data_IF_846508351808
#
_entry.id   IF_846508351808
#
_cell.length_a   1.000
_cell.length_b   1.000
_cell.length_c   1.000
_cell.angle_alpha   90.00
_cell.angle_beta   90.00
_cell.angle_gamma   90.00
#
_symmetry.space_group_name_H-M   'P 1'
#
loop_
_entity.id
_entity.type
_entity.pdbx_description
1 polymer ?
#
# COMPACT_ATOMS: atom_id res chain seq x y z
N UNK A 1 -17.18 -18.14 -1.88
CA UNK A 1 -16.67 -19.01 -0.90
C UNK A 1 -17.82 -19.36 -0.38
N UNK A 2 -19.38 -18.72 -0.01
CA UNK A 2 -20.61 -18.52 0.79
C UNK A 2 -21.26 -19.88 0.26
N UNK A 3 -21.18 -20.45 -1.17
CA UNK A 3 -21.77 -21.13 -1.80
C UNK A 3 -22.82 -21.79 -0.81
N UNK A 4 -22.25 -22.54 -0.08
CA UNK A 4 -23.18 -23.58 0.59
C UNK A 4 -24.42 -23.22 1.38
N UNK A 5 -24.33 -21.37 1.42
CA UNK A 5 -25.64 -20.78 2.28
C UNK A 5 -26.36 -20.39 0.72
N UNK A 6 -26.22 -20.29 -0.10
CA UNK A 6 -26.94 -19.39 -1.20
C UNK A 6 -28.36 -20.05 -1.48
N UNK A 7 -28.64 -21.40 -1.34
CA UNK A 7 -30.17 -21.64 -1.39
C UNK A 7 -31.04 -21.82 -0.03
N UNK A 8 -30.28 -21.18 1.02
CA UNK A 8 -31.04 -21.30 2.36
C UNK A 8 -31.62 -20.26 2.68
N UNK A 9 -32.54 -19.89 3.66
CA UNK A 9 -33.06 -17.96 3.91
C UNK A 9 -32.66 -18.49 4.75
N UNK A 10 -32.22 -16.88 5.02
CA UNK A 10 -31.49 -15.78 5.98
C UNK A 10 -31.90 -16.12 7.61
N UNK A 11 -33.27 -16.35 7.63
CA UNK A 11 -34.02 -16.82 8.65
C UNK A 11 -33.35 -17.67 9.53
N UNK A 12 -33.44 -18.78 8.36
CA UNK A 12 -32.86 -20.35 9.00
C UNK A 12 -31.19 -20.43 9.44
N UNK A 13 -30.60 -19.68 9.31
CA UNK A 13 -28.89 -19.81 9.49
C UNK A 13 -28.56 -19.73 10.42
N UNK A 14 -28.11 -20.24 11.45
CA UNK A 14 -27.71 -20.05 12.72
C UNK A 14 -25.84 -20.04 12.79
N UNK A 15 -25.23 -19.31 13.54
CA UNK A 15 -23.93 -19.80 14.05
C UNK A 15 -22.60 -20.29 13.16
N UNK A 16 -23.69 -21.91 13.51
CA UNK A 16 -22.97 -22.96 12.89
C UNK A 16 -22.83 -23.27 11.64
N UNK A 17 -23.53 -22.47 10.37
CA UNK A 17 -23.88 -22.71 9.32
C UNK A 17 -22.53 -21.47 8.57
N UNK A 18 -22.68 -20.48 9.73
CA UNK A 18 -21.56 -19.26 9.21
C UNK A 18 -20.23 -20.05 9.09
N UNK A 19 -19.72 -20.97 10.55
CA UNK A 19 -18.86 -21.30 10.92
C UNK A 19 -18.26 -21.97 10.11
N UNK A 20 -19.35 -23.41 9.26
CA UNK A 20 -18.70 -24.06 8.89
C UNK A 20 -17.76 -23.21 7.13
N UNK A 21 -18.40 -22.24 6.81
CA UNK A 21 -17.81 -21.24 5.73
C UNK A 21 -15.95 -20.97 6.27
N UNK A 22 -16.15 -20.46 7.01
CA UNK A 22 -15.07 -20.33 7.76
C UNK A 22 -14.05 -21.38 8.34
N UNK A 23 -14.31 -22.11 8.56
CA UNK A 23 -14.09 -23.89 8.61
C UNK A 23 -13.11 -24.57 7.22
N UNK A 24 -13.87 -24.48 6.03
CA UNK A 24 -13.95 -24.92 5.00
C UNK A 24 -12.73 -23.29 4.23
N UNK A 25 -12.82 -22.15 4.64
CA UNK A 25 -11.59 -21.46 4.59
C UNK A 25 -10.58 -21.75 5.14
N UNK A 26 -10.11 -22.06 6.37
CA UNK A 26 -9.29 -22.60 7.00
C UNK A 26 -8.30 -23.74 6.32
N UNK A 27 -9.47 -24.75 6.04
CA UNK A 27 -9.17 -26.17 5.12
C UNK A 27 -8.10 -26.50 3.87
N UNK A 28 -8.77 -25.08 3.27
CA UNK A 28 -8.04 -24.28 1.85
C UNK A 28 -6.79 -23.89 2.12
N UNK A 29 -6.64 -23.32 3.49
CA UNK A 29 -5.19 -22.68 3.49
C UNK A 29 -5.40 -21.34 3.57
N UNK A 30 -6.56 -20.85 3.53
CA UNK A 30 -6.67 -19.13 3.64
C UNK A 30 -6.46 -18.37 4.88
N UNK A 31 -5.68 -17.55 5.00
CA UNK A 31 -5.68 -16.82 6.25
C UNK A 31 -6.48 -16.09 6.97
N UNK A 32 -6.00 -16.18 8.36
CA UNK A 32 -6.98 -15.37 9.20
C UNK A 32 -7.60 -14.02 8.57
N UNK A 33 -6.75 -13.20 7.92
CA UNK A 33 -7.60 -11.88 7.46
C UNK A 33 -7.93 -12.12 6.48
N UNK A 34 -8.09 -13.48 5.66
CA UNK A 34 -8.84 -13.25 4.81
C UNK A 34 -10.48 -14.08 5.35
N UNK A 35 -10.39 -14.95 6.89
CA UNK A 35 -11.35 -15.24 7.40
C UNK A 35 -12.50 -14.33 8.11
N UNK A 36 -11.60 -12.95 8.27
CA UNK A 36 -11.79 -11.97 9.02
C UNK A 36 -12.93 -11.02 8.36
N UNK A 37 -11.66 -10.89 6.65
CA UNK A 37 -12.88 -9.95 6.19
C UNK A 37 -14.68 -10.75 5.47
N UNK A 38 -14.32 -12.40 5.89
CA UNK A 38 -15.59 -13.50 5.27
C UNK A 38 -16.63 -12.75 6.68
N UNK A 39 -16.01 -13.06 7.82
CA UNK A 39 -16.84 -12.38 9.06
C UNK A 39 -17.22 -11.17 8.99
N UNK A 40 -16.73 -10.43 8.90
CA UNK A 40 -17.34 -8.78 8.78
C UNK A 40 -18.16 -8.54 7.37
N UNK A 41 -18.25 -9.37 6.33
CA UNK A 41 -19.44 -9.98 5.08
C UNK A 41 -20.77 -10.21 5.74
N UNK A 42 -20.12 -11.21 6.77
CA UNK A 42 -21.46 -11.64 7.54
C UNK A 42 -22.04 -10.92 8.25
N UNK A 43 -20.86 -9.82 9.59
CA UNK A 43 -21.61 -9.12 9.96
C UNK A 43 -22.38 -8.10 9.37
N UNK A 44 -22.35 -7.41 8.72
CA UNK A 44 -23.02 -6.58 7.56
C UNK A 44 -24.51 -7.05 7.05
N UNK A 45 -24.67 -8.52 6.84
CA UNK A 45 -25.37 -9.33 6.10
C UNK A 45 -26.55 -9.72 7.26
N UNK A 46 -26.20 -9.37 8.60
CA UNK A 46 -26.65 -10.22 9.78
C UNK A 46 -27.09 -8.94 9.81
N UNK A 47 -26.58 -7.77 10.43
CA UNK A 47 -26.60 -6.57 10.72
C UNK A 47 -27.89 -5.61 9.93
N UNK A 48 -27.95 -6.61 8.55
CA UNK A 48 -29.02 -5.64 7.50
C UNK A 48 -30.01 -6.01 7.80
N UNK A 49 -30.16 -7.69 7.77
CA UNK A 49 -31.34 -8.99 8.35
C UNK A 49 -31.74 -8.21 9.34
N UNK A 50 -31.05 -7.96 10.55
CA UNK A 50 -31.77 -7.66 12.03
C UNK A 50 -32.34 -6.09 11.87
N UNK A 51 -31.87 -5.17 10.79
CA UNK A 51 -32.94 -3.87 10.37
C UNK A 51 -33.87 -4.32 10.14
N UNK A 52 -34.06 -5.13 8.89
CA UNK A 52 -35.16 -5.85 8.71
C UNK A 52 -36.55 -6.71 9.26
N UNK A 53 -36.05 -6.54 10.61
CA UNK A 53 -36.77 -7.69 11.52
C UNK A 53 -36.69 -9.25 11.05
N UNK A 54 -35.85 -9.69 10.60
CA UNK A 54 -35.82 -10.71 9.60
C UNK A 54 -35.23 -12.04 10.47
N UNK A 55 -33.68 -11.13 11.05
CA UNK A 55 -33.35 -12.13 12.77
C UNK A 55 -33.46 -11.38 13.49
N UNK A 56 -32.91 -12.06 15.09
CA UNK A 56 -32.81 -11.25 15.88
C UNK A 56 -31.24 -10.91 16.42
N UNK A 57 -30.35 -11.21 15.94
CA UNK A 57 -29.45 -11.60 16.27
C UNK A 57 -28.14 -11.48 15.79
N UNK A 58 -26.62 -11.05 15.86
CA UNK A 58 -25.32 -11.08 14.61
C UNK A 58 -24.99 -12.28 14.86
N UNK A 59 -25.74 -13.25 14.17
CA UNK A 59 -24.74 -14.59 14.17
C UNK A 59 -23.16 -14.87 14.15
N UNK A 60 -22.77 -13.87 12.81
CA UNK A 60 -21.04 -13.53 13.03
C UNK A 60 -20.53 -12.99 14.07
N UNK A 61 -21.07 -12.42 14.72
CA UNK A 61 -20.44 -12.40 15.90
C UNK A 61 -19.96 -13.55 17.07
N UNK A 62 -20.08 -14.94 16.48
CA UNK A 62 -20.20 -15.99 17.65
C UNK A 62 -18.59 -16.63 16.50
N UNK A 63 -18.35 -16.16 15.45
CA UNK A 63 -17.71 -17.25 14.96
C UNK A 63 -16.28 -17.16 15.30
N UNK A 64 -15.64 -18.51 15.16
CA UNK A 64 -14.43 -18.34 15.86
C UNK A 64 -13.00 -18.40 14.69
N UNK A 65 -12.26 -17.54 14.89
CA UNK A 65 -11.40 -17.40 13.74
C UNK A 65 -9.99 -18.12 13.87
N UNK A 66 -9.05 -18.55 13.21
CA UNK A 66 -7.85 -19.39 13.26
C UNK A 66 -7.11 -18.09 14.35
N UNK A 67 -5.77 -18.85 14.69
CA UNK A 67 -4.70 -17.84 15.33
C UNK A 67 -4.55 -17.41 14.51
N UNK A 68 -3.83 -16.03 15.08
CA UNK A 68 -3.25 -15.23 14.29
C UNK A 68 -1.38 -15.56 14.24
N UNK A 69 -1.42 -16.35 12.67
CA UNK A 69 0.01 -16.33 12.62
C UNK A 69 0.61 -14.95 12.62
N UNK A 70 1.21 -14.20 13.40
CA UNK A 70 2.35 -13.04 13.63
C UNK A 70 3.79 -13.65 12.18
N UNK A 71 3.05 -13.48 11.24
CA UNK A 71 4.17 -12.99 10.03
C UNK A 71 4.13 -11.92 10.45
N UNK A 72 5.91 -11.76 10.61
CA UNK A 72 6.73 -10.17 10.49
C UNK A 72 6.47 -10.00 9.13
N UNK A 73 6.40 -8.71 8.86
CA UNK A 73 6.28 -7.92 7.97
C UNK A 73 7.84 -8.50 7.21
N UNK A 74 7.70 -8.95 5.71
CA UNK A 74 8.89 -8.89 5.88
C UNK A 74 9.62 -7.47 4.65
N UNK A 75 10.82 -7.39 5.07
CA UNK A 75 11.20 -5.88 4.36
C UNK A 75 12.82 -6.23 3.69
N UNK A 76 13.26 -5.33 2.88
CA UNK A 76 14.31 -5.91 1.87
C UNK A 76 15.48 -5.73 2.63
N UNK A 77 16.29 -6.31 2.73
CA UNK A 77 18.06 -6.07 2.84
C UNK A 77 18.37 -5.08 1.95
N UNK A 78 19.61 -4.59 2.33
CA UNK A 78 20.14 -3.89 1.71
C UNK A 78 21.32 -4.37 0.31
N UNK A 79 21.55 -5.69 0.58
CA UNK A 79 21.80 -6.38 -0.55
C UNK A 79 20.73 -6.30 -1.45
N UNK A 80 19.30 -6.78 -1.26
CA UNK A 80 18.46 -6.58 -2.24
C UNK A 80 18.07 -5.27 -2.84
N UNK A 81 17.98 -4.21 -2.29
CA UNK A 81 18.05 -3.02 -2.46
C UNK A 81 18.99 -2.58 -3.36
N UNK A 82 20.38 -3.01 -3.35
CA UNK A 82 21.49 -2.70 -4.26
C UNK A 82 21.40 -3.57 -5.76
N UNK A 83 20.73 -5.21 -5.83
CA UNK A 83 20.47 -5.75 -6.18
C UNK A 83 19.10 -4.90 -7.58
N UNK A 84 18.29 -4.66 -6.77
CA UNK A 84 17.21 -3.62 -7.39
C UNK A 84 17.84 -2.14 -8.15
N UNK A 85 18.57 -2.03 -7.83
CA UNK A 85 19.11 -0.62 -7.91
C UNK A 85 20.42 -0.82 -9.26
N UNK A 86 21.12 -2.02 -8.99
CA UNK A 86 21.78 -2.09 -10.69
C UNK A 86 20.75 -1.94 -11.77
N UNK A 87 19.66 -2.59 -11.34
CA UNK A 87 18.89 -2.87 -12.60
C UNK A 87 18.59 -1.58 -13.52
N UNK A 88 18.56 -0.13 -12.71
CA UNK A 88 17.97 0.87 -13.25
C UNK A 88 18.10 1.23 -14.60
N UNK A 89 19.10 0.82 -15.60
CA UNK A 89 19.57 0.89 -16.52
C UNK A 89 19.30 -0.10 -17.67
N UNK A 90 18.64 -1.31 -17.19
CA UNK A 90 18.10 -2.94 -18.27
C UNK A 90 17.24 -1.64 -19.20
N UNK A 91 17.84 -2.10 -20.11
CA UNK A 91 16.75 -2.32 -21.23
C UNK A 91 15.12 -2.89 -20.88
N UNK A 92 15.47 -4.26 -20.18
CA UNK A 92 13.73 -4.98 -20.14
C UNK A 92 13.32 -4.52 -18.94
N UNK A 93 14.33 -4.46 -17.46
CA UNK A 93 13.35 -4.01 -16.28
C UNK A 93 13.85 -2.38 -15.86
N UNK A 94 14.23 -1.84 -16.01
CA UNK A 94 15.15 -0.04 -16.01
C UNK A 94 14.06 0.85 -15.29
N UNK A 95 12.43 0.71 -16.30
CA UNK A 95 11.26 1.32 -15.54
C UNK A 95 11.06 0.78 -14.47
N UNK A 96 10.67 -0.65 -14.30
CA UNK A 96 10.23 -1.04 -13.20
C UNK A 96 11.62 -1.14 -12.08
N UNK A 97 12.18 -0.93 -11.96
CA UNK A 97 13.25 -0.62 -11.17
C UNK A 97 13.57 0.88 -10.32
N UNK A 98 12.94 1.26 -11.37
CA UNK A 98 13.32 3.41 -11.11
C UNK A 98 11.67 3.24 -10.22
N UNK A 99 10.86 2.34 -10.57
CA UNK A 99 9.25 2.75 -9.98
C UNK A 99 9.35 2.13 -8.38
N UNK A 100 10.40 0.59 -8.69
CA UNK A 100 11.05 0.00 -7.33
C UNK A 100 11.44 1.33 -6.43
N UNK A 101 12.61 2.03 -6.82
CA UNK A 101 13.26 2.75 -5.83
C UNK A 101 12.86 3.84 -5.72
N UNK A 102 11.67 4.66 -6.88
CA UNK A 102 11.12 5.88 -6.08
C UNK A 102 10.03 5.59 -4.57
N UNK A 103 8.65 4.48 -5.27
CA UNK A 103 8.51 3.52 -3.81
C UNK A 103 9.45 3.31 -2.44
N UNK A 104 10.54 3.08 -2.27
CA UNK A 104 11.49 2.50 -1.90
C UNK A 104 11.57 4.18 -0.56
N UNK A 105 12.06 4.88 -1.33
CA UNK A 105 12.66 6.35 -0.93
C UNK A 105 11.40 7.19 -0.28
N UNK A 106 10.30 6.66 -1.18
CA UNK A 106 9.13 7.55 -0.96
C UNK A 106 7.82 7.23 0.63
N UNK A 107 8.11 5.95 0.23
CA UNK A 107 6.81 5.18 1.44
C UNK A 107 5.72 5.12 0.34
N UNK A 108 5.28 5.37 -1.35
CA UNK A 108 4.28 5.74 -1.55
C UNK A 108 3.68 4.02 -1.82
N UNK A 109 2.00 4.63 -1.97
CA UNK A 109 0.99 3.46 -2.54
C UNK A 109 1.68 3.14 -4.52
N UNK A 110 1.81 1.95 -4.39
CA UNK A 110 1.76 2.05 -5.99
C UNK A 110 0.75 3.03 -6.97
N UNK A 111 -0.18 2.70 -6.15
CA UNK A 111 -1.62 3.28 -7.31
C UNK A 111 -1.29 4.70 -6.92
N UNK A 112 -0.66 5.27 -6.08
CA UNK A 112 -0.27 7.10 -5.84
C UNK A 112 0.79 7.25 -6.62
N UNK A 113 1.97 6.80 -7.06
CA UNK A 113 2.93 6.72 -7.70
C UNK A 113 2.25 6.75 -9.20
N UNK A 114 1.54 5.90 -9.68
CA UNK A 114 1.22 5.68 -11.00
C UNK A 114 -0.05 6.12 -10.91
N UNK A 115 -0.53 7.12 -10.88
CA UNK A 115 -1.70 8.44 -10.52
C UNK A 115 -0.72 9.82 -10.64
N UNK A 116 0.70 9.45 -10.09
CA UNK A 116 1.06 10.97 -10.37
C UNK A 116 0.89 11.70 -11.76
N UNK A 117 0.58 13.01 -11.31
CA UNK A 117 0.96 14.01 -12.35
C UNK A 117 2.10 14.56 -12.40
N UNK A 118 2.39 15.19 -13.93
CA UNK A 118 3.94 16.13 -13.72
C UNK A 118 3.41 17.33 -12.86
N UNK A 119 2.16 17.46 -13.16
CA UNK A 119 1.98 18.95 -12.45
C UNK A 119 2.63 19.49 -10.67
N UNK A 120 2.17 17.81 -10.32
CA UNK A 120 1.95 17.80 -8.50
C UNK A 120 3.56 17.48 -8.30
N UNK A 121 4.46 17.58 -9.04
CA UNK A 121 5.85 17.35 -9.47
C UNK A 121 6.79 18.61 -8.84
N UNK A 122 7.57 19.01 -7.81
CA UNK A 122 8.21 20.57 -7.79
C UNK A 122 9.51 20.05 -7.60
N UNK A 123 10.07 19.67 -8.74
CA UNK A 123 11.29 19.44 -8.81
C UNK A 123 12.53 20.49 -7.89
N UNK A 124 12.28 21.53 -8.04
CA UNK A 124 12.62 22.58 -7.48
C UNK A 124 13.22 23.15 -6.34
N UNK A 125 11.89 22.69 -5.70
CA UNK A 125 11.26 21.96 -4.14
C UNK A 125 11.87 21.15 -3.35
N UNK A 126 11.85 20.29 -4.24
CA UNK A 126 12.06 18.49 -3.95
C UNK A 126 11.42 18.18 -3.61
N UNK A 127 9.91 18.10 -3.66
CA UNK A 127 8.64 17.13 -3.20
C UNK A 127 7.85 16.78 -4.42
N UNK A 128 7.00 16.15 -3.92
CA UNK A 128 5.85 15.29 -5.12
C UNK A 128 4.40 15.81 -3.73
N UNK A 129 3.65 16.30 -4.38
CA UNK A 129 2.07 16.46 -4.09
C UNK A 129 1.38 15.23 -4.47
N UNK A 130 0.59 14.34 -3.60
CA UNK A 130 -0.21 13.15 -3.62
C UNK A 130 -1.09 12.32 -3.01
N UNK A 131 -1.69 12.09 -2.92
CA UNK A 131 -2.62 10.94 -2.24
C UNK A 131 -4.02 11.47 -2.53
N UNK A 132 -4.28 10.39 -3.46
CA UNK A 132 -6.23 10.61 -3.47
C UNK A 132 -7.01 9.96 -2.57
N UNK A 133 -6.73 8.71 -2.09
CA UNK A 133 -7.64 7.99 -1.76
C UNK A 133 -8.17 8.01 0.04
N UNK A 134 -7.88 8.88 0.56
CA UNK A 134 -7.99 9.30 1.88
C UNK A 134 -7.95 10.75 2.06
N UNK A 135 -9.06 11.41 3.32
CA UNK A 135 -8.53 12.83 3.21
C UNK A 135 -7.48 13.20 4.14
N UNK A 136 -7.00 11.86 4.94
CA UNK A 136 -6.08 12.19 5.63
C UNK A 136 -4.51 12.08 4.49
N UNK A 137 -4.66 11.76 3.25
CA UNK A 137 -3.43 11.45 2.64
C UNK A 137 -3.06 12.56 1.55
N UNK A 138 -4.73 13.20 1.38
CA UNK A 138 -5.12 14.06 0.00
C UNK A 138 -4.05 15.05 0.47
N UNK A 139 -3.21 15.78 -0.77
CA UNK A 139 -2.40 16.88 -1.03
C UNK A 139 -0.86 16.69 0.21
N UNK A 140 -0.50 15.49 0.61
CA UNK A 140 0.36 15.22 1.34
C UNK A 140 1.67 15.50 0.58
N UNK A 141 2.50 16.34 1.21
CA UNK A 141 3.98 16.37 0.81
C UNK A 141 4.76 14.91 0.88
N UNK A 142 5.59 14.73 -0.21
CA UNK A 142 6.40 13.44 -0.23
C UNK A 142 7.67 13.92 -0.86
N UNK A 143 9.08 14.34 0.00
CA UNK A 143 10.00 14.75 -0.50
C UNK A 143 10.53 14.05 -1.38
N UNK A 144 11.40 14.32 -2.26
CA UNK A 144 12.46 13.85 -3.46
C UNK A 144 13.84 14.12 -2.99
N UNK A 145 14.47 12.61 -2.39
CA UNK A 145 15.51 12.57 -2.12
C UNK A 145 16.52 12.39 -3.29
N UNK A 146 17.84 12.58 -3.21
CA UNK A 146 19.27 12.53 -3.89
C UNK A 146 19.08 11.31 -4.86
N UNK A 147 18.63 10.15 -4.04
CA UNK A 147 18.82 9.17 -5.03
C UNK A 147 17.81 8.92 -5.78
N UNK A 148 16.57 9.63 -6.03
CA UNK A 148 15.37 9.21 -7.07
C UNK A 148 15.22 10.84 -7.92
N UNK A 149 15.91 11.65 -7.32
CA UNK A 149 15.64 12.20 -7.90
C UNK A 149 16.02 13.01 -9.35
N UNK A 150 17.04 11.98 -10.44
CA UNK A 150 17.23 11.54 -11.16
C UNK A 150 16.25 11.07 -12.54
N UNK A 151 15.96 10.20 -11.39
CA UNK A 151 14.97 9.47 -11.95
C UNK A 151 13.52 10.09 -12.51
N UNK A 152 12.91 11.27 -11.55
CA UNK A 152 11.88 11.98 -11.42
C UNK A 152 11.80 12.97 -12.49
N UNK A 153 13.41 13.64 -12.26
CA UNK A 153 13.49 14.47 -13.25
C UNK A 153 13.94 14.02 -14.76
N UNK A 154 14.40 12.39 -15.08
CA UNK A 154 13.99 12.27 -16.16
C UNK A 154 12.69 11.79 -17.01
N UNK A 155 11.57 11.09 -15.97
CA UNK A 155 10.02 10.70 -16.31
C UNK A 155 9.28 12.55 -16.93
N UNK A 156 9.86 13.45 -15.56
CA UNK A 156 8.82 14.54 -16.14
C UNK A 156 9.40 15.14 -17.61
N UNK A 157 10.93 14.71 -18.41
CA UNK A 157 11.20 15.70 -19.41
C UNK A 157 10.95 14.28 -20.47
N UNK A 158 10.88 13.10 -20.31
CA UNK A 158 10.37 12.22 -21.04
C UNK A 158 8.97 11.69 -21.14
N UNK A 159 7.80 12.39 -20.19
CA UNK A 159 6.47 11.48 -20.41
C UNK A 159 5.41 12.15 -21.60
N UNK A 160 5.91 13.36 -22.02
CA UNK A 160 5.15 14.35 -23.27
C UNK A 160 3.51 14.35 -22.71
N UNK A 161 3.16 13.84 -21.73
CA UNK A 161 1.90 14.20 -20.97
C UNK A 161 1.24 14.26 -19.73
N UNK A 162 0.55 14.47 -19.38
CA UNK A 162 0.10 15.07 -18.12
C UNK A 162 0.37 14.07 -17.24
N UNK A 163 0.64 12.77 -17.22
CA UNK A 163 0.80 11.26 -16.49
C UNK A 163 2.69 11.49 -16.46
N UNK A 164 2.91 11.14 -15.10
CA UNK A 164 4.54 11.02 -14.85
C UNK A 164 5.04 9.84 -15.26
N UNK A 165 4.26 9.16 -14.96
CA UNK A 165 4.68 7.54 -15.56
C UNK A 165 3.80 6.84 -16.89
N UNK A 166 3.71 7.46 -18.30
CA UNK A 166 2.91 7.18 -18.34
C UNK A 166 2.60 5.84 -19.55
N UNK A 167 2.37 5.09 -19.97
CA UNK A 167 2.09 4.12 -20.96
C UNK A 167 2.49 4.09 -22.43
N UNK A 168 2.93 3.37 -22.92
CA UNK A 168 3.43 3.86 -24.43
C UNK A 168 2.36 4.26 -25.63
N UNK A 169 1.01 4.49 -24.60
CA UNK A 169 -0.07 5.33 -25.48
C UNK A 169 -0.08 6.37 -24.66
N UNK A 170 0.34 7.38 -24.26
CA UNK A 170 -0.04 8.77 -23.01
C UNK A 170 -0.98 8.58 -22.06
N UNK A 171 -1.43 7.12 -21.68
CA UNK A 171 -2.50 6.93 -20.31
C UNK A 171 -1.22 6.32 -19.56
N UNK A 172 -2.36 6.86 -18.27
CA UNK A 172 -2.07 6.19 -16.72
C UNK A 172 -1.06 4.39 -17.14
N UNK A 173 -0.30 3.98 -16.05
CA UNK A 173 0.21 2.62 -16.53
C UNK A 173 -0.77 1.98 -15.66
N UNK A 174 -1.22 1.03 -16.00
CA UNK A 174 -2.26 -0.30 -15.67
C UNK A 174 -1.41 -0.97 -14.46
N UNK A 175 -1.64 -0.67 -13.23
CA UNK A 175 -1.03 -1.62 -12.10
C UNK A 175 -0.99 -3.31 -12.10
N UNK A 176 -1.90 -3.98 -12.87
CA UNK A 176 -1.94 -5.45 -12.88
C UNK A 176 -0.58 -5.67 -14.11
N UNK A 177 0.04 -4.98 -15.19
CA UNK A 177 1.06 -5.01 -16.08
C UNK A 177 2.46 -4.09 -15.10
N UNK A 178 2.15 -3.52 -14.36
CA UNK A 178 3.25 -2.96 -13.45
C UNK A 178 3.81 -4.02 -12.81
N UNK A 179 2.59 -4.69 -11.91
CA UNK A 179 2.79 -6.16 -10.88
C UNK A 179 3.20 -7.46 -11.30
N UNK A 180 2.99 -7.24 -12.62
CA UNK A 180 3.99 -8.50 -13.56
C UNK A 180 4.94 -8.15 -13.96
N UNK A 181 5.60 -7.42 -14.53
CA UNK A 181 6.65 -6.91 -14.24
C UNK A 181 7.82 -6.84 -13.04
N UNK A 182 7.30 -6.26 -12.38
CA UNK A 182 7.60 -5.88 -10.69
C UNK A 182 8.29 -7.70 -10.27
N UNK A 183 7.18 -8.60 -10.57
CA UNK A 183 7.32 -10.18 -10.10
C UNK A 183 8.51 -10.93 -11.28
N UNK A 184 8.24 -10.46 -12.25
CA UNK A 184 9.62 -10.70 -12.81
C UNK A 184 10.86 -10.27 -12.93
N UNK A 185 10.91 -8.93 -12.17
CA UNK A 185 12.29 -8.19 -11.87
C UNK A 185 12.46 -8.92 -10.69
N UNK A 186 12.00 -8.95 -9.57
CA UNK A 186 11.78 -9.82 -8.21
C UNK A 186 12.64 -11.39 -8.60
N UNK A 187 11.98 -12.23 -9.39
CA UNK A 187 12.45 -13.38 -10.31
C UNK A 187 13.83 -13.63 -10.14
N UNK A 188 14.40 -12.34 -11.24
CA UNK A 188 15.56 -11.95 -11.87
C UNK A 188 16.54 -11.95 -11.04
N UNK A 189 16.47 -10.85 -10.03
CA UNK A 189 17.52 -10.32 -8.60
C UNK A 189 17.04 -11.93 -7.50
N UNK A 190 16.28 -12.50 -7.71
CA UNK A 190 16.45 -13.98 -7.12
C UNK A 190 15.70 -13.37 -5.59
N UNK A 191 15.23 -12.29 -5.47
CA UNK A 191 14.05 -12.19 -4.59
C UNK A 191 12.66 -12.81 -4.28
N UNK A 192 12.63 -13.33 -3.30
CA UNK A 192 11.53 -13.78 -2.73
C UNK A 192 10.49 -13.20 -1.97
N UNK A 193 9.39 -13.74 -2.49
CA UNK A 193 8.28 -13.10 -1.13
C UNK A 193 7.81 -11.50 -1.33
N UNK A 194 8.93 -10.65 -2.00
CA UNK A 194 8.09 -9.22 -1.98
C UNK A 194 7.61 -8.90 -3.23
N UNK A 195 6.45 -7.91 -2.52
CA UNK A 195 5.48 -6.83 -3.70
C UNK A 195 5.43 -5.65 -3.37
N UNK A 196 4.78 -4.85 -4.32
CA UNK A 196 5.20 -3.11 -4.12
C UNK A 196 4.82 -2.85 -2.83
N UNK A 197 3.92 -3.31 -2.42
CA UNK A 197 3.72 -3.10 -1.05
C UNK A 197 4.56 -3.24 0.24
N UNK A 198 5.26 -4.27 -0.17
CA UNK A 198 6.51 -4.58 1.01
C UNK A 198 7.64 -3.39 0.61
N UNK A 199 7.80 -2.94 -0.57
CA UNK A 199 8.29 -2.08 -0.48
C UNK A 199 8.43 -0.54 0.54
N UNK A 200 6.93 -0.37 0.78
CA UNK A 200 6.23 0.56 1.69
C UNK A 200 6.82 -0.07 3.05
N UNK A 201 6.60 -1.16 3.10
CA UNK A 201 6.54 -1.64 4.76
C UNK A 201 8.13 -1.15 4.92
N UNK A 202 9.67 -1.73 3.88
CA UNK A 202 10.63 -1.29 4.26
C UNK A 202 10.68 0.12 4.30
N UNK A 203 10.38 0.98 3.46
CA UNK A 203 10.75 2.55 3.21
C UNK A 203 9.90 2.97 5.02
N UNK A 204 8.93 2.42 5.29
CA UNK A 204 8.39 2.53 6.78
C UNK A 204 9.21 2.56 7.97
N UNK A 205 9.51 1.39 8.03
CA UNK A 205 10.83 0.69 9.09
C UNK A 205 11.98 1.52 8.84
N UNK A 206 12.45 1.46 7.65
CA UNK A 206 13.42 2.14 7.63
C UNK A 206 13.54 3.80 8.31
N UNK A 207 12.51 4.60 7.73
CA UNK A 207 11.99 5.55 8.14
C UNK A 207 11.94 5.68 9.91
N UNK A 208 12.09 5.08 10.58
CA UNK A 208 12.12 4.65 12.01
C UNK A 208 13.06 4.48 12.52
N UNK A 209 14.17 3.28 11.56
CA UNK A 209 15.42 2.99 12.24
C UNK A 209 16.17 4.20 12.24
N UNK A 210 16.14 5.14 10.96
CA UNK A 210 16.91 6.57 10.73
C UNK A 210 16.62 7.20 11.46
N UNK A 211 15.56 7.12 12.93
CA UNK A 211 15.14 7.90 13.41
C UNK A 211 14.47 9.26 13.32
N UNK A 212 13.65 9.24 12.49
CA UNK A 212 12.47 10.10 11.79
C UNK A 212 11.20 10.24 12.31
N UNK A 213 11.50 11.81 12.99
CA UNK A 213 10.07 12.01 14.02
C UNK A 213 8.58 11.18 13.33
N UNK A 214 8.31 10.54 14.47
CA UNK A 214 6.67 9.83 14.29
C UNK A 214 5.93 10.72 13.53
N UNK A 215 5.56 11.74 14.23
CA UNK A 215 5.07 12.83 12.68
C UNK A 215 5.20 13.35 11.62
N UNK A 216 6.46 12.97 11.06
CA UNK A 216 6.67 13.05 9.56
C UNK A 216 6.79 11.68 9.12
N UNK A 217 7.05 10.75 9.70
CA UNK A 217 6.38 9.48 9.17
C UNK A 217 5.03 9.44 9.45
N UNK A 218 4.20 9.78 9.98
CA UNK A 218 3.02 9.97 9.36
C UNK A 218 2.26 10.79 8.37
N UNK A 219 2.75 12.13 8.58
CA UNK A 219 2.91 13.12 7.32
C UNK A 219 3.10 12.58 5.92
N UNK A 220 4.46 11.94 5.46
CA UNK A 220 5.07 11.61 4.54
C UNK A 220 3.63 9.88 4.19
N UNK A 221 3.47 9.21 4.76
CA UNK A 221 3.08 7.82 4.32
C UNK A 221 1.45 7.86 4.68
N UNK A 222 0.97 8.90 5.13
CA UNK A 222 -0.55 9.26 5.00
C UNK A 222 -1.39 8.52 5.60
N UNK A 223 -1.03 8.15 6.96
CA UNK A 223 -1.50 7.16 7.77
C UNK A 223 -3.25 7.85 9.34
N UNK A 224 -4.07 7.30 8.25
CA UNK A 224 -5.42 7.91 9.06
C UNK A 224 -5.47 8.31 10.75
N UNK A 225 -4.16 7.80 11.69
CA UNK A 225 -4.36 7.90 12.90
C UNK A 225 -3.45 9.12 13.13
N UNK A 226 -3.53 10.04 12.64
CA UNK A 226 -3.27 11.61 12.96
C UNK A 226 -3.99 12.33 13.96
N UNK A 227 -3.78 12.20 15.27
CA UNK A 227 -4.78 12.51 16.21
C UNK A 227 -5.03 13.98 16.19
N UNK A 228 -6.30 14.65 15.57
CA UNK A 228 -6.74 16.09 15.43
C UNK A 228 -6.11 17.17 16.19
N UNK A 229 -5.03 16.46 17.64
CA UNK A 229 -5.20 17.31 18.23
C UNK A 229 -3.41 17.70 17.77
N UNK A 230 -2.71 17.38 17.25
CA UNK A 230 -1.28 17.35 16.86
C UNK A 230 -1.43 18.14 15.41
N UNK A 231 -2.57 18.55 14.59
CA UNK A 231 -1.93 19.17 13.82
C UNK A 231 -2.38 20.64 14.17
N UNK A 232 -2.52 20.85 15.29
CA UNK A 232 -2.41 22.64 15.91
C UNK A 232 -1.36 23.25 15.83
N UNK A 233 -0.18 22.98 16.10
CA UNK A 233 1.53 23.59 16.42
C UNK A 233 2.42 22.83 15.46
N UNK A 234 2.80 22.34 14.91
CA UNK A 234 3.73 22.13 13.99
C UNK A 234 3.05 21.51 12.27
N UNK A 235 4.29 22.49 11.21
CA UNK A 235 3.62 22.55 9.91
C UNK A 235 3.76 21.37 9.26
N UNK A 236 3.16 20.21 9.22
CA UNK A 236 3.69 18.65 9.54
C UNK A 236 3.47 18.52 7.16
N UNK A 237 3.13 19.78 6.82
CA UNK A 237 3.50 20.20 5.39
C UNK A 237 4.37 21.03 5.07
N UNK A 238 5.15 21.38 5.88
CA UNK A 238 6.29 22.05 5.49
C UNK A 238 7.12 21.13 4.52
N UNK A 239 7.36 21.38 3.31
CA UNK A 239 8.46 20.76 2.61
C UNK A 239 10.02 20.63 2.98
N UNK A 240 10.34 21.58 3.00
CA UNK A 240 11.51 21.84 3.51
C UNK A 240 12.18 21.16 5.22
N UNK A 241 11.16 21.27 5.65
CA UNK A 241 11.26 20.33 7.36
C UNK A 241 10.91 18.70 6.82
N UNK A 242 10.31 18.09 6.30
CA UNK A 242 10.23 16.57 5.80
C UNK A 242 11.05 16.40 4.59
N UNK A 243 11.61 17.39 4.06
CA UNK A 243 13.08 16.79 3.66
C UNK A 243 14.11 16.62 4.40
N UNK A 244 14.34 17.71 5.28
CA UNK A 244 15.39 17.66 5.79
C UNK A 244 15.44 16.19 6.89
N UNK A 245 14.12 15.89 7.32
CA UNK A 245 13.84 14.75 7.85
C UNK A 245 14.19 13.35 7.16
N UNK A 246 13.47 13.40 6.22
CA UNK A 246 13.69 12.31 5.06
C UNK A 246 15.28 12.16 4.40
N UNK A 247 16.29 13.32 4.91
CA UNK A 247 17.60 13.39 4.90
C UNK A 247 18.36 12.28 5.75
N UNK A 248 17.65 11.73 6.63
CA UNK A 248 18.16 11.03 7.86
C UNK A 248 18.30 9.49 7.08
N UNK A 249 17.48 8.96 6.28
CA UNK A 249 17.16 7.78 5.76
C UNK A 249 18.64 7.38 5.02
N UNK A 250 18.83 6.13 5.40
CA UNK A 250 19.99 5.71 4.32
C UNK A 250 19.73 4.53 4.76
N UNK A 251 19.76 3.73 3.28
CA UNK A 251 19.72 2.24 3.01
C UNK A 251 21.14 1.57 2.96
#
# INVERSE_FOLDING_TARGET
>A
KAAPLYDRQLRDLKAADYQQVIDAMVEKGLSRSSCEKQRTLFSQICEWAMAQDIINKNYAMLLQLPAATGKAERTLTAQEIEQISSRQNDPKFGQTAQIAMVLLYTGMRIDELLSMRCEDVHLKERYMQGGEKTEAGKNRIIPILEPIYKIIAFWMLDSGCEWLIPSKAGTKLDKRNVATKFRALMQECHIEGVHPHTLRHTASSKMVECGLEKTAVQAILGHKNFSTTANKYVSHNDPAYLLQEMQKMKY
#
